data_IF_253195852299
#
_entry.id   IF_253195852299
#
_cell.length_a   1.000
_cell.length_b   1.000
_cell.length_c   1.000
_cell.angle_alpha   90.00
_cell.angle_beta   90.00
_cell.angle_gamma   90.00
#
_symmetry.space_group_name_H-M   'P 1'
#
loop_
_entity.id
_entity.type
_entity.pdbx_description
1 polymer ?
#
# COMPACT_ATOMS: atom_id res chain seq x y z
N UNK A 1 5.34 12.34 4.85
CA UNK A 1 5.85 12.51 3.60
C UNK A 1 6.68 10.45 3.49
N UNK A 2 5.55 10.50 2.05
CA UNK A 2 6.07 9.29 1.32
C UNK A 2 6.95 9.74 0.33
N UNK A 3 7.72 8.69 -0.04
CA UNK A 3 9.11 8.68 -0.75
C UNK A 3 9.41 7.37 -1.11
N UNK A 4 9.46 7.57 -3.07
CA UNK A 4 9.94 6.11 -3.85
C UNK A 4 10.88 6.98 -4.30
N UNK A 5 12.12 5.92 -4.78
CA UNK A 5 13.30 5.81 -5.54
C UNK A 5 13.16 4.98 -6.52
N UNK A 6 13.60 5.35 -7.84
CA UNK A 6 13.69 4.25 -8.90
C UNK A 6 13.21 3.37 -8.92
N UNK A 7 11.72 3.06 -8.20
CA UNK A 7 10.64 1.98 -8.16
C UNK A 7 10.26 1.43 -9.13
N UNK A 8 10.76 -0.40 -9.29
CA UNK A 8 10.28 -1.14 -10.18
C UNK A 8 9.34 -2.36 -9.88
N UNK A 9 8.47 -2.58 -10.54
CA UNK A 9 7.42 -3.31 -9.63
C UNK A 9 6.74 -4.10 -11.09
N UNK A 10 6.55 -5.46 -10.10
CA UNK A 10 5.59 -6.44 -11.26
C UNK A 10 5.50 -7.72 -10.19
N UNK A 11 5.17 -9.03 -10.47
CA UNK A 11 4.79 -9.93 -9.85
C UNK A 11 5.82 -11.15 -10.48
N UNK A 12 6.56 -11.66 -9.37
CA UNK A 12 7.67 -12.70 -9.75
C UNK A 12 7.09 -13.65 -10.88
N UNK A 13 7.75 -14.02 -12.44
CA UNK A 13 7.87 -14.65 -13.43
C UNK A 13 6.77 -13.51 -14.57
N UNK A 14 6.80 -12.20 -14.18
CA UNK A 14 5.84 -11.43 -15.27
C UNK A 14 7.38 -10.37 -15.64
N UNK A 15 6.72 -9.51 -16.75
CA UNK A 15 7.41 -8.60 -17.25
C UNK A 15 7.06 -7.29 -15.75
N UNK A 16 8.10 -6.06 -16.01
CA UNK A 16 7.98 -4.78 -15.62
C UNK A 16 6.31 -4.29 -15.86
N UNK A 17 5.63 -4.09 -15.19
CA UNK A 17 4.19 -3.23 -15.18
C UNK A 17 4.61 -2.20 -15.59
N UNK A 18 5.70 -1.17 -14.95
CA UNK A 18 5.86 0.15 -15.20
C UNK A 18 7.43 0.63 -15.42
N UNK A 19 7.56 1.47 -16.24
CA UNK A 19 9.15 1.97 -15.91
C UNK A 19 9.48 2.46 -14.63
N UNK A 20 10.78 2.58 -14.23
CA UNK A 20 11.32 2.82 -13.15
C UNK A 20 11.19 4.11 -13.09
N UNK A 21 10.53 4.40 -11.70
CA UNK A 21 9.85 6.05 -11.42
C UNK A 21 10.05 6.31 -9.97
N UNK A 22 10.44 7.22 -10.05
CA UNK A 22 10.84 8.60 -8.41
C UNK A 22 9.87 9.20 -8.33
N UNK A 23 9.28 9.48 -6.97
CA UNK A 23 7.77 10.38 -6.70
C UNK A 23 7.89 10.39 -5.06
N UNK A 24 7.70 11.43 -4.70
CA UNK A 24 7.45 12.08 -3.58
C UNK A 24 6.40 12.66 -3.46
N UNK A 25 5.36 12.74 -1.88
CA UNK A 25 3.88 12.81 -1.54
C UNK A 25 4.23 13.54 -0.90
N UNK A 26 4.21 14.53 0.20
CA UNK A 26 3.56 15.20 1.52
C UNK A 26 2.57 15.13 2.24
N UNK A 27 2.50 15.38 3.22
CA UNK A 27 1.79 15.34 4.61
C UNK A 27 0.58 16.27 3.64
N UNK A 28 -0.67 15.18 3.64
CA UNK A 28 -1.88 16.49 3.03
C UNK A 28 -2.04 16.66 2.03
N UNK A 29 -1.32 15.95 0.60
CA UNK A 29 -1.85 15.98 -0.39
C UNK A 29 -2.50 14.77 -1.10
N UNK A 30 -3.67 15.58 -1.74
CA UNK A 30 -4.32 14.09 -2.88
C UNK A 30 -3.72 13.73 -4.00
N UNK A 31 -3.60 12.73 -4.32
CA UNK A 31 -3.12 12.05 -5.73
C UNK A 31 -3.84 11.19 -6.08
N UNK A 32 -3.98 11.44 -7.46
CA UNK A 32 -5.25 10.52 -8.19
C UNK A 32 -3.59 9.37 -9.30
N UNK A 33 -3.54 8.71 -8.99
CA UNK A 33 -3.26 7.55 -9.69
C UNK A 33 -3.57 6.96 -11.06
N UNK A 34 -3.99 7.46 -11.93
CA UNK A 34 -4.17 7.70 -13.46
C UNK A 34 -3.95 6.71 -14.76
N UNK A 35 -4.70 5.44 -15.35
CA UNK A 35 -4.05 4.18 -15.94
C UNK A 35 -5.22 3.72 -16.63
N UNK A 36 -4.71 2.76 -17.93
CA UNK A 36 -5.71 1.72 -18.37
C UNK A 36 -5.89 0.21 -17.27
N UNK A 37 -7.13 -0.22 -17.86
CA UNK A 37 -6.98 -1.49 -16.72
C UNK A 37 -6.06 -2.31 -17.53
N UNK A 38 -5.35 -2.87 -16.07
CA UNK A 38 -3.85 -3.60 -16.34
C UNK A 38 -2.60 -2.93 -15.92
N UNK A 39 -2.56 -1.67 -16.04
CA UNK A 39 -1.27 -0.89 -16.12
C UNK A 39 -0.01 -0.80 -15.23
N UNK A 40 -0.82 -1.87 -13.69
CA UNK A 40 -0.61 -1.93 -12.61
C UNK A 40 -0.65 -1.19 -11.34
N UNK A 41 -1.91 -0.25 -11.47
CA UNK A 41 -2.40 0.70 -10.82
C UNK A 41 -2.55 -0.12 -9.32
N UNK A 42 -3.00 -1.39 -9.28
CA UNK A 42 -3.48 -1.88 -8.46
C UNK A 42 -2.09 -2.65 -7.92
N UNK A 43 -1.38 -2.99 -8.08
CA UNK A 43 0.22 -3.66 -8.02
C UNK A 43 1.18 -2.38 -7.10
N UNK A 44 1.14 -1.52 -7.57
CA UNK A 44 1.98 0.03 -7.27
C UNK A 44 1.11 0.19 -5.66
N UNK A 45 -0.22 0.51 -5.79
CA UNK A 45 -0.82 0.66 -4.35
C UNK A 45 -0.54 -0.52 -3.60
N UNK A 46 -0.85 -2.16 -3.72
CA UNK A 46 0.18 -3.51 -3.21
C UNK A 46 1.53 -2.98 -2.47
N UNK A 47 2.02 -2.57 -3.56
CA UNK A 47 4.04 -2.75 -3.78
C UNK A 47 4.34 -1.32 -2.39
N UNK A 48 3.37 -0.16 -2.35
CA UNK A 48 3.53 0.85 -1.85
C UNK A 48 3.12 0.50 0.22
N UNK A 49 1.90 -0.61 0.07
CA UNK A 49 1.63 -0.55 1.21
C UNK A 49 2.53 -1.84 1.79
N UNK A 50 3.36 -2.17 1.18
CA UNK A 50 4.33 -3.61 1.36
C UNK A 50 3.97 -5.24 1.08
N UNK A 51 2.57 -5.18 0.30
CA UNK A 51 2.26 -6.85 0.46
C UNK A 51 2.87 -7.23 -0.92
N UNK A 52 3.52 -6.21 -1.73
CA UNK A 52 4.17 -6.96 -3.21
C UNK A 52 5.76 -5.91 -3.01
N UNK A 53 7.02 -6.96 -2.61
CA UNK A 53 7.97 -6.61 -2.62
C UNK A 53 7.88 -6.11 -4.40
N UNK A 54 8.87 -4.91 -3.83
CA UNK A 54 9.28 -4.51 -5.58
C UNK A 54 10.39 -5.14 -5.90
N UNK A 55 10.54 -5.01 -7.34
CA UNK A 55 11.89 -5.46 -7.83
C UNK A 55 13.36 -4.95 -7.59
N UNK A 56 13.18 -3.93 -7.75
CA UNK A 56 14.06 -2.33 -7.50
C UNK A 56 13.29 -1.52 -6.91
N UNK A 57 14.50 -0.59 -6.32
CA UNK A 57 13.92 1.06 -5.72
C UNK A 57 13.69 0.59 -4.40
N UNK A 58 13.28 2.07 -3.80
CA UNK A 58 13.10 2.22 -2.39
C UNK A 58 11.88 2.78 -2.19
N UNK A 59 11.25 2.27 -1.53
CA UNK A 59 10.34 2.90 -0.32
C UNK A 59 10.05 3.46 0.82
N UNK A 60 10.16 5.15 1.52
CA UNK A 60 10.19 5.46 2.29
C UNK A 60 8.80 6.21 2.97
N UNK A 61 8.69 5.62 4.04
CA UNK A 61 7.29 6.74 4.79
C UNK A 61 8.02 7.11 6.25
N UNK A 62 8.12 8.47 5.92
CA UNK A 62 8.25 9.40 7.02
C UNK A 62 10.13 9.63 7.65
N UNK A 63 10.89 9.19 6.60
CA UNK A 63 12.28 8.84 6.22
C UNK A 63 12.23 7.68 6.44
N UNK A 64 11.33 6.72 6.88
CA UNK A 64 12.05 5.09 7.23
C UNK A 64 11.67 3.81 5.89
N UNK A 65 12.67 3.48 5.93
CA UNK A 65 12.59 2.27 4.53
C UNK A 65 11.69 1.51 5.22
N UNK A 66 10.52 1.44 4.28
CA UNK A 66 9.49 0.69 4.45
C UNK A 66 9.26 -0.78 4.69
N UNK A 67 10.48 -1.70 4.09
CA UNK A 67 11.47 -2.71 4.39
C UNK A 67 12.08 -2.93 5.64
N UNK A 68 12.33 -1.97 6.27
CA UNK A 68 12.72 -2.00 8.14
C UNK A 68 11.25 -1.59 9.13
N UNK A 69 10.06 -1.43 8.89
CA UNK A 69 9.27 -1.36 9.22
C UNK A 69 8.46 -2.79 9.12
N UNK A 70 8.26 -3.01 10.80
CA UNK A 70 7.40 -4.01 11.08
C UNK A 70 6.55 -4.23 10.80
N UNK A 71 5.49 -5.16 10.14
CA UNK A 71 4.44 -5.57 9.95
C UNK A 71 3.10 -4.75 10.73
N UNK A 72 3.39 -5.20 12.35
CA UNK A 72 2.31 -4.15 12.81
C UNK A 72 2.13 -2.99 13.30
N UNK A 73 3.73 -2.14 12.84
CA UNK A 73 3.97 -0.49 12.76
C UNK A 73 3.64 -0.43 11.50
N UNK A 74 3.82 -0.59 10.27
CA UNK A 74 3.32 -0.12 8.91
C UNK A 74 1.76 -0.32 9.11
N UNK A 75 0.65 -1.06 9.58
CA UNK A 75 -0.66 -1.34 9.51
C UNK A 75 -1.15 -0.06 10.62
N UNK A 76 -0.36 1.01 11.36
CA UNK A 76 -0.33 1.98 11.94
C UNK A 76 0.05 3.25 11.42
N UNK A 77 0.49 3.70 10.45
CA UNK A 77 1.15 4.40 9.77
C UNK A 77 0.24 3.92 7.98
N UNK A 78 -0.24 3.19 7.52
CA UNK A 78 -0.98 3.50 6.53
C UNK A 78 -1.97 2.40 6.36
N UNK A 79 -3.11 2.80 5.69
CA UNK A 79 -4.37 2.19 5.46
C UNK A 79 -4.93 1.91 3.83
N UNK A 80 -4.79 0.84 3.28
CA UNK A 80 -4.83 0.39 2.34
C UNK A 80 -6.55 0.10 1.69
N UNK A 81 -7.35 0.48 0.59
CA UNK A 81 -8.50 -0.51 0.59
C UNK A 81 -8.42 -0.66 -1.08
N UNK A 82 -8.50 -1.82 -1.49
CA UNK A 82 -8.68 -2.30 -2.46
C UNK A 82 -10.81 -2.56 -3.08
N UNK A 83 -10.43 -2.56 -4.15
CA UNK A 83 -11.70 -2.46 -5.18
C UNK A 83 -12.45 -3.80 -4.60
N UNK A 84 -11.62 -4.92 -4.27
CA UNK A 84 -12.33 -6.48 -3.79
C UNK A 84 -12.20 -6.44 -2.17
N UNK A 85 -12.89 -5.96 -1.58
CA UNK A 85 -12.73 -6.37 0.27
C UNK A 85 -13.69 -7.57 -0.14
N UNK A 86 -13.43 -8.69 0.26
CA UNK A 86 -14.11 -9.82 0.46
C UNK A 86 -15.22 -9.51 1.54
N UNK A 87 -16.23 -9.98 0.71
CA UNK A 87 -17.69 -9.54 2.71
C UNK A 87 -17.79 -10.66 3.20
N UNK A 88 -17.79 -10.31 4.45
CA UNK A 88 -17.38 -11.66 5.30
C UNK A 88 -19.26 -11.67 5.60
N UNK A 89 -19.92 -12.79 5.70
CA UNK A 89 -21.23 -13.23 5.50
C UNK A 89 -21.55 -13.01 7.14
N UNK A 90 -23.04 -12.36 7.44
CA UNK A 90 -23.44 -12.09 8.65
C UNK A 90 -22.27 -11.14 9.94
N UNK A 91 -21.75 -10.61 9.26
CA UNK A 91 -20.75 -9.47 10.23
C UNK A 91 -21.40 -8.42 10.60
N UNK A 92 -21.32 -8.06 11.61
CA UNK A 92 -22.14 -6.82 11.95
C UNK A 92 -21.25 -5.81 11.89
N UNK A 93 -21.64 -4.90 11.28
CA UNK A 93 -21.60 -3.52 11.26
C UNK A 93 -20.23 -2.85 11.87
N UNK A 94 -20.67 -2.83 13.33
CA UNK A 94 -19.88 -2.92 14.66
C UNK A 94 -18.53 -3.53 14.15
N UNK A 95 -18.36 -4.90 14.29
CA UNK A 95 -17.11 -5.24 13.62
C UNK A 95 -16.42 -5.45 12.61
N UNK A 96 -17.03 -4.62 11.95
CA UNK A 96 -16.23 -4.16 10.61
C UNK A 96 -15.55 -2.88 10.53
N UNK A 97 -16.50 -1.79 11.59
CA UNK A 97 -15.72 -0.80 11.93
C UNK A 97 -14.79 -0.83 12.64
N UNK A 98 -14.96 -1.66 13.76
CA UNK A 98 -13.63 -2.42 15.05
C UNK A 98 -12.65 -3.06 14.66
N UNK A 99 -12.76 -3.56 13.45
CA UNK A 99 -11.44 -3.74 12.29
C UNK A 99 -10.59 -2.94 11.82
N UNK A 100 -10.95 -2.36 11.09
CA UNK A 100 -10.20 -0.62 10.89
C UNK A 100 -9.71 -0.17 11.60
N UNK A 101 -9.57 0.07 13.15
CA UNK A 101 -9.49 0.63 13.89
C UNK A 101 -8.12 -0.32 14.78
N UNK A 102 -8.33 -1.74 14.49
CA UNK A 102 -7.15 -2.74 14.99
C UNK A 102 -6.07 -2.20 15.18
N UNK A 103 -5.41 -1.58 14.12
CA UNK A 103 -3.91 -1.03 13.82
C UNK A 103 -3.11 -0.03 15.14
N UNK A 104 -4.99 0.41 15.41
CA UNK A 104 -4.68 1.60 16.94
C UNK A 104 -4.82 1.43 18.02
N UNK A 105 -5.89 0.51 18.08
CA UNK A 105 -6.85 -0.08 19.91
C UNK A 105 -6.46 -1.31 19.73
N UNK A 106 -6.32 -2.01 19.39
CA UNK A 106 -6.50 -3.74 19.19
C UNK A 106 -7.93 -4.03 18.57
N UNK A 107 -7.95 -4.90 19.73
CA UNK A 107 -9.38 -5.75 19.73
C UNK A 107 -10.35 -5.62 21.01
N UNK A 108 -9.89 -4.40 21.61
CA UNK A 108 -10.80 -3.78 22.91
C UNK A 108 -11.79 -3.25 22.30
#
# INVERSE_FOLDING_TARGET
>A
MLKITDLSIGYTGKSLLLQPFSFSAETGQLIAVIGTNGSGKSTLLKTLAGLIKPFEGKIEINGNELSTISPARRTALLSLILSNTGMIPDIKVLDVVKMGRFAHKGWT
#
